data_IF_852569872030
#
_entry.id   IF_852569872030
#
_cell.length_a   1.000
_cell.length_b   1.000
_cell.length_c   1.000
_cell.angle_alpha   90.00
_cell.angle_beta   90.00
_cell.angle_gamma   90.00
#
_symmetry.space_group_name_H-M   'P 1'
#
loop_
_entity.id
_entity.type
_entity.pdbx_description
1 polymer ?
#
# COMPACT_ATOMS: atom_id res chain seq x y z
N UNK A 1 -2.18 -10.28 -12.23
CA UNK A 1 -2.03 -8.90 -11.04
C UNK A 1 -2.53 -8.06 -11.46
N UNK A 2 -1.91 -6.86 -11.91
CA UNK A 2 -2.23 -5.40 -12.49
C UNK A 2 -3.72 -5.52 -12.65
N UNK A 3 -4.44 -5.96 -13.52
CA UNK A 3 -5.84 -6.01 -12.72
C UNK A 3 -6.41 -5.61 -11.82
N UNK A 4 -6.47 -7.07 -10.79
CA UNK A 4 -6.59 -6.95 -9.91
C UNK A 4 -6.79 -6.02 -8.89
N UNK A 5 -5.39 -5.26 -8.65
CA UNK A 5 -4.74 -4.13 -8.13
C UNK A 5 -5.16 -2.86 -8.53
N UNK A 6 -5.68 -2.95 -9.83
CA UNK A 6 -6.50 -2.01 -10.18
C UNK A 6 -7.61 -1.66 -10.01
N UNK A 7 -8.91 -2.46 -9.76
CA UNK A 7 -9.93 -2.80 -9.45
C UNK A 7 -10.38 -3.11 -7.90
N UNK A 8 -9.16 -3.21 -7.40
CA UNK A 8 -9.27 -2.80 -6.10
C UNK A 8 -8.88 -1.13 -5.64
N UNK A 9 -8.03 -0.68 -6.11
CA UNK A 9 -7.91 0.81 -5.87
C UNK A 9 -8.81 1.73 -6.07
N UNK A 10 -9.58 1.51 -7.74
CA UNK A 10 -10.76 1.70 -7.76
C UNK A 10 -11.79 1.61 -7.59
N UNK A 11 -12.08 1.08 -6.81
CA UNK A 11 -12.80 0.49 -5.47
C UNK A 11 -13.16 1.20 -4.64
N UNK A 12 -11.63 1.37 -3.76
CA UNK A 12 -11.58 2.08 -2.45
C UNK A 12 -11.51 3.92 -2.88
N UNK A 13 -11.46 3.99 -4.04
CA UNK A 13 -11.15 5.41 -4.82
C UNK A 13 -12.83 5.84 -5.09
N UNK A 14 -13.36 5.26 -4.74
CA UNK A 14 -15.17 5.32 -4.95
C UNK A 14 -15.74 5.14 -3.48
N UNK A 15 -15.40 4.02 -2.80
CA UNK A 15 -16.44 4.27 -1.46
C UNK A 15 -15.29 5.08 -0.32
N UNK A 16 -14.44 5.36 -0.50
CA UNK A 16 -13.50 6.11 0.24
C UNK A 16 -14.31 7.82 0.56
N UNK A 17 -14.56 7.89 2.28
CA UNK A 17 -15.20 9.37 1.62
C UNK A 17 -14.41 10.49 1.70
N UNK A 18 -13.76 11.37 0.41
CA UNK A 18 -13.62 12.16 -0.06
C UNK A 18 -12.47 13.62 1.56
N UNK A 19 -13.19 13.03 2.36
CA UNK A 19 -12.55 14.48 3.40
C UNK A 19 -11.86 13.95 4.54
N UNK A 20 -11.36 12.76 4.18
CA UNK A 20 -10.82 11.88 5.33
C UNK A 20 -9.87 11.11 4.92
N UNK A 21 -9.91 10.84 3.30
CA UNK A 21 -9.23 9.66 2.47
C UNK A 21 -8.01 10.68 2.52
N UNK A 22 -6.64 9.83 3.08
CA UNK A 22 -5.24 10.26 3.37
C UNK A 22 -4.33 9.17 1.95
N UNK A 23 -5.18 8.25 1.14
CA UNK A 23 -4.21 7.82 0.19
C UNK A 23 -3.79 6.44 0.62
N UNK A 24 -4.40 5.62 -0.41
CA UNK A 24 -4.27 3.91 -0.26
C UNK A 24 -2.79 3.85 -0.86
N UNK A 25 -2.03 2.77 0.03
CA UNK A 25 -1.15 2.31 -0.11
C UNK A 25 -0.78 0.21 -0.43
N UNK A 26 -0.32 0.01 -1.41
CA UNK A 26 -0.56 -1.25 -1.38
C UNK A 26 0.57 -1.93 -2.41
N UNK A 27 1.24 -2.82 -1.80
CA UNK A 27 2.55 -3.76 -1.83
C UNK A 27 2.10 -4.71 -2.42
N UNK A 28 2.10 -5.41 -3.73
CA UNK A 28 2.01 -7.22 -4.13
C UNK A 28 3.29 -7.68 -4.08
N UNK A 29 3.68 -8.46 -3.44
CA UNK A 29 5.16 -9.17 -3.63
C UNK A 29 4.78 -10.59 -3.69
N UNK A 30 5.69 -11.15 -4.22
CA UNK A 30 6.08 -13.13 -4.16
C UNK A 30 6.74 -12.93 -2.76
N UNK A 31 7.56 -13.31 -2.52
CA UNK A 31 8.82 -12.85 -1.69
C UNK A 31 8.49 -12.05 -0.63
N UNK A 32 8.34 -12.15 0.82
CA UNK A 32 9.24 -10.84 1.53
C UNK A 32 10.51 -10.29 1.68
N UNK A 33 11.19 -11.65 1.24
CA UNK A 33 13.21 -11.41 1.27
C UNK A 33 13.62 -10.41 0.45
N UNK A 34 14.40 -9.64 1.39
CA UNK A 34 14.91 -8.35 0.99
C UNK A 34 14.42 -7.14 0.60
N UNK A 35 13.09 -7.22 0.85
CA UNK A 35 12.09 -6.00 0.56
C UNK A 35 12.23 -4.74 1.87
N UNK A 36 12.43 -3.74 1.90
CA UNK A 36 12.92 -2.97 2.34
C UNK A 36 11.18 -2.45 3.02
N UNK A 37 11.34 -3.39 4.28
CA UNK A 37 10.07 -2.84 5.11
C UNK A 37 10.66 -3.04 6.74
N UNK A 38 9.45 -1.97 7.39
CA UNK A 38 9.32 -2.35 8.22
C UNK A 38 8.23 -2.54 9.62
N UNK A 39 7.44 -2.81 10.28
CA UNK A 39 6.21 -3.06 10.59
C UNK A 39 6.53 -2.19 11.71
N UNK A 40 5.57 -1.45 11.55
CA UNK A 40 4.90 -0.44 12.86
C UNK A 40 4.23 -0.33 14.00
N UNK A 41 3.97 -1.89 14.11
CA UNK A 41 2.95 -1.99 15.03
C UNK A 41 2.95 -3.74 15.76
N UNK A 42 2.54 -4.13 16.64
CA UNK A 42 2.22 -5.60 16.70
C UNK A 42 1.18 -6.50 16.34
N UNK A 43 0.28 -5.64 15.89
CA UNK A 43 -0.96 -5.71 14.91
C UNK A 43 -0.66 -5.82 13.58
N UNK A 44 0.59 -6.14 12.97
CA UNK A 44 1.32 -5.47 11.83
C UNK A 44 0.78 -6.79 10.77
N UNK A 45 0.99 -8.02 11.12
CA UNK A 45 1.15 -9.18 10.59
C UNK A 45 -0.58 -9.60 10.59
N UNK A 46 -1.18 -9.78 9.52
CA UNK A 46 -2.72 -10.14 9.84
C UNK A 46 -2.69 -11.93 9.92
N UNK A 47 -4.19 -12.28 10.29
CA UNK A 47 -4.20 -13.40 10.48
C UNK A 47 -4.83 -13.95 8.72
N UNK A 48 -4.86 -15.31 9.00
CA UNK A 48 -6.17 -15.76 8.02
C UNK A 48 -7.18 -15.73 8.08
N UNK A 49 -8.35 -15.01 6.57
CA UNK A 49 -10.09 -14.54 6.71
C UNK A 49 -9.48 -13.06 6.71
N UNK A 50 -8.67 -12.02 7.21
CA UNK A 50 -8.84 -10.79 7.05
C UNK A 50 -9.30 -10.58 5.37
N UNK A 51 -10.70 -9.33 5.62
CA UNK A 51 -10.76 -9.05 4.43
C UNK A 51 -10.09 -7.45 3.99
N UNK A 52 -9.62 -7.95 2.20
CA UNK A 52 -8.17 -7.31 1.85
C UNK A 52 -8.57 -6.05 1.59
N UNK A 53 -10.27 -5.71 1.16
CA UNK A 53 -10.70 -4.93 0.77
C UNK A 53 -10.98 -3.44 1.90
N UNK A 54 -11.62 -3.83 2.90
CA UNK A 54 -12.18 -3.07 4.10
C UNK A 54 -10.43 -2.98 5.04
N UNK A 55 -10.06 -3.71 4.90
CA UNK A 55 -8.52 -2.99 5.35
C UNK A 55 -7.52 -2.22 4.82
N UNK A 56 -7.15 -2.39 3.79
CA UNK A 56 -6.89 -1.36 3.02
C UNK A 56 -7.89 -0.05 2.64
N UNK A 57 -9.49 0.11 2.64
CA UNK A 57 -10.27 1.28 3.06
C UNK A 57 -9.85 1.56 4.40
N UNK A 58 -9.55 1.16 5.44
CA UNK A 58 -9.68 1.64 6.25
C UNK A 58 -8.44 2.12 6.72
N UNK A 59 -7.36 1.32 6.22
CA UNK A 59 -5.77 1.84 6.26
C UNK A 59 -5.87 3.05 5.42
N UNK A 60 -6.53 3.35 4.73
CA UNK A 60 -6.00 5.29 3.71
C UNK A 60 -7.29 6.57 4.60
N UNK A 61 -7.82 5.83 5.43
CA UNK A 61 -8.86 6.95 5.91
C UNK A 61 -7.94 7.42 7.36
N UNK A 62 -8.04 9.02 7.64
CA UNK A 62 -7.41 9.69 8.53
C UNK A 62 -7.54 9.48 9.83
N UNK A 63 -9.21 8.96 10.27
CA UNK A 63 -9.91 8.30 11.09
C UNK A 63 -8.77 7.20 11.67
N UNK A 64 -8.20 6.29 10.95
CA UNK A 64 -7.26 5.21 11.13
C UNK A 64 -6.22 5.32 12.16
N UNK A 65 -5.83 5.48 13.41
CA UNK A 65 -4.51 5.11 14.03
C UNK A 65 -3.16 5.24 12.73
N UNK A 66 -3.95 4.03 12.09
CA UNK A 66 -2.48 2.69 11.24
C UNK A 66 -2.91 3.29 10.13
N UNK A 67 -3.11 4.62 9.34
CA UNK A 67 -3.34 4.39 8.39
C UNK A 67 -2.35 4.90 7.82
N UNK A 68 -1.28 5.11 8.29
CA UNK A 68 0.35 5.56 7.60
C UNK A 68 0.78 4.15 7.31
N UNK A 69 1.79 4.22 5.47
CA UNK A 69 1.99 2.94 5.25
C UNK A 69 0.68 2.22 4.72
N UNK A 70 1.96 1.08 4.40
CA UNK A 70 1.48 0.30 3.18
C UNK A 70 0.44 -1.03 3.74
N UNK A 71 -0.33 -1.31 2.74
CA UNK A 71 -0.78 -2.96 3.11
C UNK A 71 0.37 -3.83 1.81
N UNK A 72 0.30 -4.72 2.83
CA UNK A 72 1.31 -5.70 1.94
C UNK A 72 0.14 -7.35 1.30
N UNK A 73 0.43 -6.78 0.51
CA UNK A 73 -0.48 -8.20 0.15
C UNK A 73 0.21 -9.64 -1.05
N UNK A 74 0.04 -10.42 -1.04
CA UNK A 74 0.90 -11.55 -1.40
C UNK A 74 0.58 -12.14 -2.72
N UNK A 75 1.19 -12.73 -3.71
CA UNK A 75 0.78 -13.41 -5.17
C UNK A 75 -0.60 -13.79 -5.38
N UNK A 76 -0.61 -14.49 -4.38
CA UNK A 76 -2.48 -15.19 -4.11
C UNK A 76 -3.46 -13.79 -4.07
N UNK A 77 -2.90 -13.12 -3.79
CA UNK A 77 -3.97 -11.82 -3.42
C UNK A 77 -4.35 -11.62 -2.15
N UNK A 78 -3.74 -12.16 -1.15
CA UNK A 78 -4.43 -12.32 0.31
C UNK A 78 -3.57 -11.34 0.80
N UNK A 79 -4.25 -10.41 1.85
CA UNK A 79 -3.52 -9.61 2.54
C UNK A 79 -2.78 -10.41 3.78
N UNK A 80 -1.37 -10.43 3.75
CA UNK A 80 -0.41 -10.59 4.93
C UNK A 80 -0.11 -9.80 6.14
N UNK A 81 0.00 -8.28 5.44
CA UNK A 81 0.45 -7.60 6.61
C UNK A 81 -0.32 -6.10 6.24
N UNK A 82 -0.55 -5.46 7.14
CA UNK A 82 -0.46 -3.92 7.35
C UNK A 82 -0.04 -3.00 8.29
N UNK A 83 -0.14 -1.38 8.01
CA UNK A 83 0.92 -0.92 8.50
C UNK A 83 2.42 -0.91 8.70
N UNK A 84 2.82 -0.86 7.59
CA UNK A 84 3.66 -1.04 7.12
C UNK A 84 4.67 -0.01 6.68
N UNK A 85 5.71 0.10 7.20
CA UNK A 85 6.65 1.47 6.34
C UNK A 85 7.58 0.86 5.72
N UNK A 86 7.07 0.92 4.35
CA UNK A 86 7.59 0.12 3.13
C UNK A 86 8.55 1.63 2.22
N UNK A 87 10.17 1.43 2.53
CA UNK A 87 11.21 2.29 2.33
C UNK A 87 12.12 2.06 0.79
N UNK A 88 11.50 1.53 0.13
CA UNK A 88 12.76 1.19 -1.31
C UNK A 88 13.58 2.25 -1.30
N UNK A 89 14.90 1.81 -1.86
CA UNK A 89 16.19 2.65 -2.03
C UNK A 89 15.57 3.46 -3.47
N UNK A 90 16.00 4.59 -3.08
CA UNK A 90 16.62 5.78 -4.17
C UNK A 90 17.08 4.93 -5.54
N UNK A 91 16.16 4.91 -6.43
CA UNK A 91 16.02 4.40 -7.79
C UNK A 91 16.59 5.94 -8.69
N UNK A 92 17.71 6.83 -8.66
CA UNK A 92 17.74 7.52 -9.63
C UNK A 92 17.66 7.76 -11.24
N UNK A 93 17.38 6.34 -11.63
CA UNK A 93 17.01 5.99 -13.05
C UNK A 93 15.12 5.88 -13.37
N UNK A 94 14.45 5.88 -11.81
CA UNK A 94 12.83 6.48 -11.89
C UNK A 94 12.58 7.47 -12.51
N UNK A 95 12.28 7.94 -13.62
CA UNK A 95 11.23 9.16 -14.08
C UNK A 95 10.12 9.01 -13.21
N UNK A 96 9.19 10.13 -13.32
CA UNK A 96 7.84 10.21 -13.56
C UNK A 96 7.50 11.71 -13.97
N UNK A 97 6.37 12.48 -14.07
CA UNK A 97 6.36 14.22 -14.57
C UNK A 97 6.48 14.68 -12.92
N UNK A 98 7.05 15.18 -12.44
CA UNK A 98 7.29 16.01 -11.26
C UNK A 98 6.22 17.04 -11.23
N UNK A 99 5.58 17.11 -12.60
CA UNK A 99 4.72 18.57 -12.61
C UNK A 99 3.20 18.01 -11.97
N UNK A 100 2.73 16.81 -11.80
CA UNK A 100 1.24 16.43 -11.07
C UNK A 100 1.15 16.27 -9.84
N UNK A 101 2.21 16.45 -9.07
CA UNK A 101 2.26 16.75 -7.94
C UNK A 101 1.98 15.49 -6.89
N UNK A 102 2.39 14.27 -7.33
CA UNK A 102 2.54 13.52 -6.89
C UNK A 102 2.81 13.27 -5.25
N UNK A 103 2.07 12.16 -4.24
CA UNK A 103 2.47 12.00 -3.07
C UNK A 103 3.16 11.31 -2.55
N UNK A 104 3.97 11.19 -1.57
CA UNK A 104 5.07 10.39 -1.08
C UNK A 104 4.83 8.96 -1.49
N UNK A 105 3.74 8.28 -0.84
CA UNK A 105 2.95 6.59 -1.07
C UNK A 105 3.15 6.14 -2.68
N UNK A 106 2.62 7.41 -3.68
CA UNK A 106 3.13 7.19 -4.97
C UNK A 106 4.44 6.83 -5.26
N UNK A 107 5.37 7.81 -4.93
CA UNK A 107 6.77 8.04 -5.04
C UNK A 107 7.06 6.35 -4.42
N UNK A 108 7.12 5.85 -3.51
CA UNK A 108 7.41 5.01 -3.07
C UNK A 108 6.75 3.86 -3.30
N UNK A 109 5.46 3.58 -4.20
CA UNK A 109 5.48 2.31 -4.66
C UNK A 109 6.04 2.14 -6.14
N UNK A 110 6.14 3.14 -6.63
CA UNK A 110 6.74 3.69 -8.41
C UNK A 110 8.49 3.00 -8.05
N UNK A 111 8.86 3.52 -7.13
CA UNK A 111 10.77 3.10 -6.68
C UNK A 111 10.54 1.61 -5.97
N UNK A 112 9.77 1.67 -5.39
CA UNK A 112 9.65 -0.25 -4.91
C UNK A 112 9.22 -1.00 -6.06
N UNK A 113 8.67 -0.86 -7.26
CA UNK A 113 8.14 -1.93 -8.40
C UNK A 113 9.28 -2.04 -8.92
N UNK A 114 10.90 -1.28 -8.67
CA UNK A 114 12.02 -2.10 -9.34
C UNK A 114 12.68 -2.60 -7.86
N UNK A 115 12.16 -2.87 -7.15
CA UNK A 115 12.92 -4.37 -6.04
C UNK A 115 12.14 -5.35 -6.22
#
# INVERSE_FOLDING_TARGET
MHLRVKKLLEKIRREAPGNVFTGAGVVVYESLDNLPLFLMGEDSVVNDNIDLFTTVLESSLATNPNHDGFCMVSKDFKLTHKNIYFAPPIDQSVSFDNSQGYGTRYVAALMGSKV
#
